data_IF_221257075104
#
_entry.id   IF_221257075104
#
_cell.length_a   1.000
_cell.length_b   1.000
_cell.length_c   1.000
_cell.angle_alpha   90.00
_cell.angle_beta   90.00
_cell.angle_gamma   90.00
#
_symmetry.space_group_name_H-M   'P 1'
#
loop_
_entity.id
_entity.type
_entity.pdbx_description
1 polymer ?
#
# COMPACT_ATOMS: atom_id res chain seq x y z
N UNK A 1 4.44 12.37 14.38
CA UNK A 1 3.46 13.56 13.43
C UNK A 1 3.80 12.31 12.00
N UNK A 2 2.58 11.68 11.76
CA UNK A 2 3.07 11.45 10.45
C UNK A 2 2.34 12.58 9.40
N UNK A 3 3.15 12.75 8.44
CA UNK A 3 2.85 13.86 7.37
C UNK A 3 2.59 13.03 6.06
N UNK A 4 1.31 13.67 5.53
CA UNK A 4 1.19 13.13 3.99
C UNK A 4 1.09 14.49 3.35
N UNK A 5 1.35 14.51 1.82
CA UNK A 5 1.28 15.09 1.46
C UNK A 5 1.11 14.69 0.09
N UNK A 6 0.27 15.62 -1.04
CA UNK A 6 -0.18 15.27 -2.30
C UNK A 6 -0.27 16.69 -3.24
N UNK A 7 0.77 16.81 -3.75
CA UNK A 7 0.72 18.00 -5.52
C UNK A 7 -0.12 17.27 -5.96
N UNK A 8 -1.40 17.82 -5.96
CA UNK A 8 -2.28 17.64 -7.74
C UNK A 8 -1.86 17.60 -8.67
N UNK A 9 -1.30 19.02 -9.14
CA UNK A 9 -0.94 19.28 -10.48
C UNK A 9 -0.09 18.33 -11.01
N UNK A 10 1.13 17.97 -9.97
CA UNK A 10 2.69 16.86 -10.76
C UNK A 10 1.77 15.00 -10.48
N UNK A 11 0.50 15.14 -9.84
CA UNK A 11 0.09 13.48 -9.41
C UNK A 11 1.54 12.92 -7.85
N UNK A 12 1.87 14.09 -7.55
CA UNK A 12 2.98 13.25 -6.62
C UNK A 12 2.72 13.15 -5.21
N UNK A 13 3.06 12.19 -4.75
CA UNK A 13 2.62 12.14 -2.99
C UNK A 13 3.70 12.11 -1.99
N UNK A 14 3.96 11.71 -1.04
CA UNK A 14 4.76 11.71 -0.17
C UNK A 14 4.26 11.25 1.49
N UNK A 15 4.94 10.53 1.93
CA UNK A 15 4.43 10.06 3.30
C UNK A 15 5.97 10.51 3.90
N UNK A 16 5.89 11.36 5.34
CA UNK A 16 6.74 11.03 6.08
C UNK A 16 5.91 10.51 7.58
N UNK A 17 7.12 9.60 8.03
CA UNK A 17 6.43 9.15 9.48
C UNK A 17 8.31 9.25 10.37
N UNK A 18 7.76 9.77 11.42
CA UNK A 18 8.76 10.31 12.65
C UNK A 18 9.05 8.36 13.00
N UNK A 19 10.35 8.30 12.98
CA UNK A 19 10.76 6.65 13.10
C UNK A 19 10.37 6.10 14.29
N UNK A 20 10.31 5.22 14.12
CA UNK A 20 9.70 4.07 14.86
C UNK A 20 7.95 3.02 14.54
N UNK A 21 7.92 3.34 13.78
CA UNK A 21 6.44 2.29 13.68
C UNK A 21 7.10 1.71 12.30
N UNK A 22 7.65 0.63 12.36
CA UNK A 22 7.95 -1.08 11.88
C UNK A 22 6.92 -1.29 12.32
N UNK A 23 5.36 -1.42 12.23
CA UNK A 23 4.67 -2.32 11.84
C UNK A 23 4.81 -3.50 10.93
N UNK A 24 5.76 -4.35 11.75
CA UNK A 24 6.31 -5.57 10.80
C UNK A 24 4.58 -6.43 10.94
N UNK A 25 3.90 -5.89 10.05
CA UNK A 25 2.73 -6.88 9.92
C UNK A 25 3.38 -7.26 8.06
N UNK A 26 4.00 -8.37 8.30
CA UNK A 26 4.35 -9.25 7.19
C UNK A 26 4.88 -8.60 6.02
N UNK A 27 6.19 -8.73 6.19
CA UNK A 27 6.91 -8.85 4.94
C UNK A 27 7.17 -7.57 4.13
N UNK A 28 7.08 -6.81 4.64
CA UNK A 28 6.91 -5.15 3.86
C UNK A 28 7.73 -4.23 4.85
N UNK A 29 9.37 -3.59 4.28
CA UNK A 29 10.20 -2.26 5.08
C UNK A 29 9.88 -1.01 4.40
N UNK A 30 8.87 -0.06 4.85
CA UNK A 30 9.09 1.33 5.09
C UNK A 30 10.18 2.42 5.41
N UNK A 31 10.09 3.22 4.10
CA UNK A 31 11.77 4.29 5.27
C UNK A 31 10.39 5.39 6.01
N UNK A 32 10.90 6.14 6.36
CA UNK A 32 10.41 7.56 7.52
C UNK A 32 10.18 8.51 6.20
N UNK A 33 10.85 8.58 4.84
CA UNK A 33 9.84 8.83 3.71
C UNK A 33 10.13 7.96 2.97
N UNK A 34 8.94 8.33 1.80
CA UNK A 34 8.24 7.54 0.95
C UNK A 34 7.51 8.32 -0.08
N UNK A 35 8.00 8.57 -1.37
CA UNK A 35 6.94 9.22 -2.67
C UNK A 35 7.02 8.13 -3.62
N UNK A 36 5.93 9.12 -4.26
CA UNK A 36 5.17 8.51 -5.79
C UNK A 36 4.76 9.48 -6.33
N UNK A 37 4.66 9.15 -7.70
CA UNK A 37 3.62 9.29 -8.43
C UNK A 37 2.33 8.51 -8.93
N UNK A 38 1.06 9.35 -8.71
CA UNK A 38 0.08 8.80 -8.68
C UNK A 38 -0.62 9.09 -10.00
N UNK A 39 -0.62 8.15 -10.61
CA UNK A 39 -1.88 8.40 -11.92
C UNK A 39 -2.63 7.50 -11.76
N UNK A 40 -3.51 7.60 -12.88
CA UNK A 40 -5.07 6.73 -12.55
C UNK A 40 -4.78 5.01 -12.52
N UNK A 41 -5.23 4.30 -11.42
CA UNK A 41 -5.05 2.94 -11.12
C UNK A 41 -3.20 2.85 -11.12
N UNK A 42 -2.27 3.51 -11.47
CA UNK A 42 -1.28 3.31 -11.20
C UNK A 42 -0.11 4.28 -10.32
N UNK A 43 0.27 3.65 -9.64
CA UNK A 43 1.54 4.46 -8.63
C UNK A 43 2.70 4.13 -9.48
N UNK A 44 3.35 4.92 -9.68
CA UNK A 44 4.54 5.09 -10.43
C UNK A 44 5.47 5.85 -9.28
N UNK A 45 7.32 4.72 -9.87
CA UNK A 45 8.57 5.39 -9.36
C UNK A 45 8.05 5.68 -7.23
N UNK A 46 7.84 4.62 -7.23
CA UNK A 46 7.74 4.36 -5.63
C UNK A 46 9.21 4.45 -5.45
N UNK A 47 9.70 4.78 -3.92
CA UNK A 47 10.91 5.41 -3.45
C UNK A 47 10.63 4.33 -2.01
N UNK A 48 12.03 3.65 -2.03
CA UNK A 48 11.99 3.79 -0.18
C UNK A 48 11.08 2.41 0.36
N UNK A 49 10.52 1.62 -0.55
CA UNK A 49 9.48 0.44 0.14
C UNK A 49 10.27 -0.23 -0.33
N UNK A 50 10.35 -1.54 0.27
CA UNK A 50 10.95 -2.97 0.43
C UNK A 50 9.44 -3.95 0.67
N UNK A 51 10.03 -4.86 -0.12
CA UNK A 51 9.03 -6.06 0.47
C UNK A 51 10.30 -7.51 0.24
N UNK A 52 10.01 -8.80 1.25
CA UNK A 52 10.66 -9.62 1.59
C UNK A 52 10.56 -10.55 0.74
N UNK A 53 11.25 -10.87 -0.19
CA UNK A 53 11.02 -12.12 -1.14
C UNK A 53 11.39 -13.23 -0.58
N UNK A 54 11.98 -14.49 -1.50
CA UNK A 54 12.37 -15.72 -0.64
C UNK A 54 13.29 -16.12 -0.13
N UNK A 55 14.30 -15.21 -0.61
CA UNK A 55 16.01 -15.19 0.05
C UNK A 55 16.03 -13.88 0.39
N UNK A 56 15.67 -12.51 -0.85
CA UNK A 56 15.60 -11.17 -0.46
C UNK A 56 14.78 -10.30 -0.34
N UNK A 57 15.68 -8.86 -0.18
CA UNK A 57 14.34 -7.82 0.14
C UNK A 57 14.75 -7.53 -1.47
N UNK A 58 13.78 -7.16 -1.94
CA UNK A 58 13.02 -6.49 -3.36
C UNK A 58 12.64 -5.34 -3.02
N UNK A 59 13.22 -4.03 -3.76
CA UNK A 59 12.74 -2.71 -3.57
C UNK A 59 11.30 -2.62 -4.70
N UNK A 60 10.03 -2.16 -4.52
CA UNK A 60 9.33 -2.13 -5.40
C UNK A 60 9.37 -0.29 -6.01
N UNK A 61 9.34 -0.80 -7.65
CA UNK A 61 9.27 0.49 -8.52
C UNK A 61 7.59 0.81 -8.80
N UNK A 62 6.73 -0.28 -8.87
CA UNK A 62 5.14 1.01 -9.27
C UNK A 62 4.48 -0.46 -8.82
N UNK A 63 3.25 0.12 -8.64
CA UNK A 63 1.98 -0.79 -8.25
C UNK A 63 0.70 -0.24 -9.20
N UNK A 64 0.18 -1.06 -10.10
CA UNK A 64 -0.95 -0.97 -10.84
C UNK A 64 -1.77 -2.03 -11.04
N UNK A 65 -3.11 -1.50 -11.61
CA UNK A 65 -3.99 -2.36 -11.79
C UNK A 65 -4.42 -2.38 -13.04
N UNK A 66 -4.24 -3.44 -14.05
CA UNK A 66 -3.88 -3.54 -15.37
C UNK A 66 -5.49 -3.78 -15.93
N UNK A 67 -6.72 -4.40 -15.41
CA UNK A 67 -7.45 -4.68 -15.77
C UNK A 67 -8.96 -4.26 -14.52
N UNK A 68 -9.66 -3.28 -14.07
CA UNK A 68 -10.18 -2.83 -12.99
C UNK A 68 -11.16 -3.43 -12.53
N UNK A 69 -11.25 -4.20 -14.26
CA UNK A 69 -12.45 -5.87 -13.52
C UNK A 69 -12.12 -6.76 -12.92
N UNK A 70 -10.58 -7.21 -13.12
CA UNK A 70 -9.83 -8.41 -13.07
C UNK A 70 -9.93 -8.44 -11.37
N UNK A 71 -10.07 -7.22 -10.43
CA UNK A 71 -9.75 -7.07 -9.28
C UNK A 71 -8.36 -7.72 -8.57
N UNK A 72 -7.31 -7.35 -9.89
CA UNK A 72 -5.54 -7.84 -9.24
C UNK A 72 -4.98 -6.47 -9.06
N UNK A 73 -3.81 -6.70 -8.45
CA UNK A 73 -3.25 -5.39 -7.65
C UNK A 73 -1.68 -6.01 -8.65
N UNK A 74 -0.86 -5.70 -9.21
CA UNK A 74 0.79 -5.60 -9.93
C UNK A 74 1.56 -5.11 -9.15
N UNK A 75 2.55 -5.56 -8.25
CA UNK A 75 3.75 -5.03 -8.02
C UNK A 75 4.58 -5.26 -9.39
N UNK A 76 5.55 -3.96 -9.09
CA UNK A 76 6.92 -4.11 -10.13
C UNK A 76 8.53 -3.83 -9.32
N UNK A 77 9.45 -4.28 -10.03
CA UNK A 77 10.64 -4.14 -9.04
C UNK A 77 11.46 -3.63 -10.36
N UNK A 78 12.60 -2.76 -10.08
CA UNK A 78 13.28 -2.21 -11.31
C UNK A 78 13.93 -3.16 -12.09
N UNK A 79 14.30 -4.68 -11.25
CA UNK A 79 14.75 -5.37 -12.08
C UNK A 79 13.84 -6.21 -13.32
N UNK A 80 12.49 -5.56 -13.75
CA UNK A 80 11.30 -6.08 -14.64
C UNK A 80 10.94 -7.08 -13.99
N UNK A 81 11.00 -7.51 -12.65
CA UNK A 81 10.28 -8.74 -12.03
C UNK A 81 8.83 -7.74 -11.47
N UNK A 82 7.88 -8.80 -11.86
CA UNK A 82 6.45 -8.71 -11.16
C UNK A 82 5.53 -9.15 -10.41
N UNK A 83 4.79 -9.11 -9.77
CA UNK A 83 4.12 -10.08 -9.00
C UNK A 83 2.72 -9.32 -8.91
N UNK A 84 1.72 -10.44 -8.93
CA UNK A 84 0.10 -9.81 -8.78
C UNK A 84 -0.71 -10.73 -8.05
N UNK A 85 -1.26 -9.66 -7.34
CA UNK A 85 -2.29 -9.99 -5.41
C UNK A 85 -3.60 -9.46 -6.18
N UNK A 86 -4.71 -10.83 -5.56
CA UNK A 86 -6.02 -10.46 -5.56
C UNK A 86 -6.46 -9.24 -4.87
N UNK A 87 -7.07 -8.34 -5.03
CA UNK A 87 -7.61 -7.23 -4.00
C UNK A 87 -7.97 -7.61 -2.79
N UNK A 88 -8.58 -9.05 -2.49
CA UNK A 88 -8.56 -9.28 -1.53
C UNK A 88 -7.98 -10.17 -0.52
N UNK A 89 -6.70 -10.40 -0.86
CA UNK A 89 -5.39 -10.69 -0.47
C UNK A 89 -5.16 -9.32 0.74
N UNK A 90 -5.14 -8.26 0.59
CA UNK A 90 -5.16 -7.17 1.41
C UNK A 90 -6.20 -6.83 2.18
N UNK A 91 -7.36 -7.37 2.31
CA UNK A 91 -8.07 -6.75 3.51
C UNK A 91 -7.92 -7.40 4.60
N UNK A 92 -7.59 -6.50 5.69
CA UNK A 92 -7.32 -6.93 6.85
C UNK A 92 -8.37 -7.26 8.04
N UNK A 93 -7.98 -8.80 7.76
CA UNK A 93 -9.02 -9.44 9.35
C UNK A 93 -9.01 -8.67 10.02
N UNK A 94 -10.27 -7.53 9.96
CA UNK A 94 -10.48 -7.20 11.13
C UNK A 94 -11.56 -8.38 12.14
N UNK A 95 -11.04 -8.57 13.09
CA UNK A 95 -11.68 -9.91 13.92
C UNK A 95 -13.31 -9.63 13.30
N UNK A 96 -13.84 -11.23 13.05
CA UNK A 96 -14.91 -11.86 13.98
C UNK A 96 -15.19 -12.59 12.55
N UNK A 97 -15.06 -14.18 12.74
CA UNK A 97 -16.13 -15.11 12.16
C UNK A 97 -18.01 -14.38 11.68
N UNK A 98 -17.59 -14.59 10.21
CA UNK A 98 -19.50 -15.28 9.69
C UNK A 98 -19.12 -15.15 8.34
N UNK A 99 -20.20 -16.45 7.79
CA UNK A 99 -20.01 -16.95 6.51
C UNK A 99 -20.56 -15.86 5.50
N UNK A 100 -20.02 -16.66 4.27
CA UNK A 100 -20.10 -16.54 2.59
C UNK A 100 -21.74 -15.82 2.62
N UNK A 101 -21.41 -14.10 1.68
CA UNK A 101 -21.89 -14.68 0.68
C UNK A 101 -21.80 -12.69 -0.47
N UNK A 102 -21.64 -13.34 -1.12
CA UNK A 102 -21.81 -11.57 -2.19
C UNK A 102 -22.52 -10.67 -2.33
N UNK A 103 -22.57 -9.12 -2.02
CA UNK A 103 -22.60 -8.04 -2.74
C UNK A 103 -21.69 -6.89 -2.50
N UNK A 104 -21.81 -6.47 -4.23
CA UNK A 104 -21.39 -5.45 -4.56
C UNK A 104 -22.05 -3.82 -3.66
N UNK A 105 -20.47 -3.59 -3.01
CA UNK A 105 -21.17 -1.87 -2.80
C UNK A 105 -19.23 -1.36 -2.75
N UNK A 106 -19.65 -0.09 -3.40
CA UNK A 106 -18.28 0.77 -3.70
C UNK A 106 -17.30 1.66 -2.55
N UNK A 107 -16.05 1.09 -2.65
CA UNK A 107 -15.09 2.11 -1.60
C UNK A 107 -13.58 1.24 -1.26
N UNK A 108 -12.85 0.65 -1.74
CA UNK A 108 -12.57 -0.02 -1.44
C UNK A 108 -10.47 0.72 -1.26
N UNK A 109 -10.62 1.19 0.25
CA UNK A 109 -9.74 2.29 0.51
C UNK A 109 -8.49 1.68 0.34
N UNK A 110 -7.47 1.38 -0.58
CA UNK A 110 -5.98 0.62 -0.61
C UNK A 110 -5.51 1.49 0.22
N UNK A 111 -5.34 0.71 1.81
CA UNK A 111 -4.47 1.12 2.62
C UNK A 111 -3.28 0.45 2.23
N UNK A 112 -2.31 1.02 1.56
CA UNK A 112 -0.98 0.71 1.56
C UNK A 112 -0.07 1.90 2.32
N UNK A 113 -0.80 2.63 3.09
CA UNK A 113 -0.04 3.57 4.28
C UNK A 113 -0.60 3.32 5.18
N UNK A 114 0.32 3.23 6.27
CA UNK A 114 -0.41 2.53 8.06
C UNK A 114 -1.26 3.43 8.26
N UNK A 115 -2.13 3.04 8.56
CA UNK A 115 -3.76 3.44 8.92
C UNK A 115 -2.94 4.19 9.99
N UNK A 116 -3.05 5.82 10.31
CA UNK A 116 -3.37 6.32 11.31
C UNK A 116 -3.94 5.81 12.94
N UNK A 117 -2.68 5.71 13.97
CA UNK A 117 -2.92 5.01 14.81
C UNK A 117 -4.34 6.24 15.57
N UNK A 118 -5.63 6.09 15.34
CA UNK A 118 -6.28 7.16 16.51
C UNK A 118 -6.32 6.54 17.72
N UNK A 119 -5.58 7.11 18.48
CA UNK A 119 -5.39 7.59 19.74
C UNK A 119 -5.72 8.75 20.51
N UNK A 120 -6.95 8.74 20.33
CA UNK A 120 -7.52 10.00 20.81
C UNK A 120 -7.33 10.32 22.40
N UNK A 121 -6.32 11.17 22.26
CA UNK A 121 -5.80 11.68 23.93
C UNK A 121 -7.02 11.63 24.60
N UNK A 122 -7.67 10.80 25.85
CA UNK A 122 -8.04 11.32 26.72
C UNK A 122 -7.24 12.52 27.31
N UNK A 123 -8.51 13.49 27.66
CA UNK A 123 -8.26 15.13 28.76
C UNK A 123 -9.33 15.06 29.09
#
# INVERSE_FOLDING_TARGET
>A
MEVVGYNREAGFVWLKQRTGMQHTFKQVSYANEITAFVENHWMKKLTRVKSKGLLIWITLSDIYVDDPASSKISFKAPAGISRSFLVFAFELEEEANKKEECRTESGAKLVLLPAPNNRCCRH
#
